data_IF_866532348626
#
_entry.id   IF_866532348626
#
_cell.length_a   1.000
_cell.length_b   1.000
_cell.length_c   1.000
_cell.angle_alpha   90.00
_cell.angle_beta   90.00
_cell.angle_gamma   90.00
#
_symmetry.space_group_name_H-M   'P 1'
#
loop_
_entity.id
_entity.type
_entity.pdbx_description
1 polymer ?
#
# COMPACT_ATOMS: atom_id res chain seq x y z
N UNK A 1 -14.07 -65.89 -13.85
CA UNK A 1 -13.72 -64.91 -12.95
C UNK A 1 -14.49 -64.09 -13.34
N UNK A 2 -15.22 -63.35 -12.51
CA UNK A 2 -16.85 -62.42 -12.60
C UNK A 2 -16.87 -61.84 -13.55
N UNK A 3 -17.76 -60.88 -14.54
CA UNK A 3 -17.66 -60.03 -15.48
C UNK A 3 -18.68 -59.02 -14.34
N UNK A 4 -18.43 -58.05 -14.19
CA UNK A 4 -19.00 -56.86 -12.86
C UNK A 4 -20.23 -56.39 -14.21
N UNK A 5 -21.89 -56.84 -13.57
CA UNK A 5 -22.94 -55.99 -14.42
C UNK A 5 -23.18 -55.14 -13.43
N UNK A 6 -23.37 -53.47 -13.80
CA UNK A 6 -24.30 -52.69 -13.23
C UNK A 6 -25.15 -52.31 -13.87
N UNK A 7 -26.61 -52.97 -13.72
CA UNK A 7 -27.66 -52.57 -14.86
C UNK A 7 -27.80 -51.35 -13.96
N UNK A 8 -28.12 -49.96 -14.58
CA UNK A 8 -29.03 -48.74 -14.38
C UNK A 8 -30.43 -48.95 -14.47
N UNK A 9 -31.41 -49.57 -13.57
CA UNK A 9 -32.65 -50.10 -13.98
C UNK A 9 -33.36 -49.12 -14.21
N UNK A 10 -33.52 -48.05 -14.68
CA UNK A 10 -34.77 -46.48 -14.72
C UNK A 10 -35.09 -46.86 -15.84
N UNK A 11 -36.52 -47.18 -15.96
CA UNK A 11 -37.80 -47.51 -16.91
C UNK A 11 -38.20 -46.20 -17.50
N UNK A 12 -38.21 -45.63 -19.02
CA UNK A 12 -38.77 -44.56 -19.64
C UNK A 12 -39.40 -43.58 -19.06
N UNK A 13 -40.23 -44.30 -18.35
CA UNK A 13 -41.65 -43.58 -17.64
C UNK A 13 -41.16 -42.77 -16.46
N UNK A 14 -40.05 -43.05 -15.43
CA UNK A 14 -39.73 -42.32 -14.47
C UNK A 14 -39.05 -41.33 -14.64
N UNK A 15 -38.67 -40.49 -15.80
CA UNK A 15 -38.41 -39.27 -16.51
C UNK A 15 -38.94 -37.98 -16.35
N UNK A 16 -41.02 -38.43 -16.19
CA UNK A 16 -41.71 -37.35 -16.89
C UNK A 16 -41.88 -36.58 -15.42
N UNK A 17 -41.36 -37.02 -14.11
CA UNK A 17 -41.74 -36.38 -13.39
C UNK A 17 -40.48 -35.54 -12.29
N UNK A 18 -39.19 -35.70 -13.18
CA UNK A 18 -38.38 -34.90 -12.39
C UNK A 18 -38.63 -33.36 -13.28
N UNK A 19 -39.02 -32.36 -12.35
CA UNK A 19 -39.10 -31.11 -12.65
C UNK A 19 -37.61 -30.95 -13.05
N UNK A 20 -36.72 -30.91 -14.58
CA UNK A 20 -35.44 -30.56 -14.89
C UNK A 20 -35.69 -28.78 -14.81
N UNK A 21 -34.64 -27.82 -13.35
CA UNK A 21 -34.53 -26.75 -13.50
C UNK A 21 -33.91 -26.61 -14.50
N UNK A 22 -34.24 -25.43 -15.06
CA UNK A 22 -33.93 -24.56 -16.21
C UNK A 22 -32.41 -24.19 -17.07
N UNK A 23 -31.78 -24.21 -15.49
CA UNK A 23 -30.61 -23.29 -15.21
C UNK A 23 -29.03 -24.18 -15.64
N UNK A 24 -29.34 -25.49 -15.66
CA UNK A 24 -27.83 -26.78 -16.25
C UNK A 24 -28.41 -27.01 -17.86
N UNK A 25 -28.40 -26.74 -18.75
CA UNK A 25 -28.62 -27.59 -20.06
C UNK A 25 -28.31 -26.16 -20.90
N UNK A 26 -27.19 -26.59 -21.75
CA UNK A 26 -26.75 -25.83 -23.02
C UNK A 26 -27.64 -27.09 -24.21
N UNK A 27 -27.90 -25.54 -25.27
CA UNK A 27 -28.31 -26.08 -26.53
C UNK A 27 -27.61 -26.05 -27.33
N UNK A 28 -27.34 -27.45 -28.33
CA UNK A 28 -26.66 -27.19 -29.34
C UNK A 28 -26.86 -26.47 -30.67
N UNK A 29 -26.32 -26.20 -31.77
CA UNK A 29 -26.72 -25.87 -33.55
C UNK A 29 -28.29 -26.63 -33.92
N UNK A 30 -28.04 -27.88 -33.61
CA UNK A 30 -29.17 -29.04 -34.32
C UNK A 30 -30.03 -29.25 -33.30
N UNK A 31 -30.40 -28.19 -32.42
CA UNK A 31 -31.05 -27.96 -31.39
C UNK A 31 -31.29 -29.35 -30.03
N UNK A 32 -30.28 -29.82 -29.95
CA UNK A 32 -30.79 -31.14 -28.95
C UNK A 32 -29.92 -30.31 -27.17
N UNK A 33 -30.15 -30.68 -26.28
CA UNK A 33 -29.83 -30.31 -25.37
C UNK A 33 -28.83 -31.15 -24.73
N UNK A 34 -27.67 -30.79 -24.36
CA UNK A 34 -26.53 -31.33 -22.87
C UNK A 34 -26.30 -31.03 -21.80
N UNK A 35 -25.42 -31.31 -20.74
CA UNK A 35 -25.20 -30.66 -19.69
C UNK A 35 -23.86 -29.81 -20.06
N UNK A 36 -23.87 -28.81 -19.17
CA UNK A 36 -23.07 -27.89 -18.73
C UNK A 36 -21.95 -28.21 -18.99
N UNK A 37 -21.09 -29.40 -17.71
CA UNK A 37 -20.13 -29.58 -17.70
C UNK A 37 -19.84 -30.55 -19.00
N UNK A 38 -20.69 -30.67 -20.31
CA UNK A 38 -20.28 -31.23 -21.09
C UNK A 38 -19.73 -30.47 -22.50
N UNK A 39 -18.87 -29.64 -21.68
CA UNK A 39 -19.20 -28.19 -23.36
C UNK A 39 -17.49 -28.13 -22.78
N UNK A 40 -16.81 -27.90 -24.32
CA UNK A 40 -14.96 -27.98 -24.51
C UNK A 40 -14.31 -28.62 -23.32
N UNK A 41 -14.78 -30.04 -23.69
CA UNK A 41 -14.07 -31.22 -22.81
C UNK A 41 -13.38 -32.21 -23.81
N UNK A 42 -13.70 -31.52 -25.16
CA UNK A 42 -12.77 -32.53 -26.36
C UNK A 42 -13.59 -33.39 -27.04
N UNK A 43 -15.30 -33.81 -26.21
CA UNK A 43 -15.80 -34.52 -26.75
C UNK A 43 -16.88 -34.21 -27.53
N UNK A 44 -17.50 -34.55 -28.63
CA UNK A 44 -18.57 -34.15 -28.91
C UNK A 44 -19.72 -34.62 -28.57
N UNK A 45 -20.46 -33.89 -27.79
CA UNK A 45 -21.45 -34.30 -27.14
C UNK A 45 -22.56 -34.10 -27.70
N UNK A 46 -22.87 -33.14 -28.68
CA UNK A 46 -23.69 -32.30 -30.00
C UNK A 46 -23.80 -33.22 -31.19
N UNK A 47 -23.08 -34.22 -31.18
CA UNK A 47 -23.28 -34.84 -32.51
C UNK A 47 -22.68 -33.79 -33.59
N UNK A 48 -22.84 -32.83 -33.55
CA UNK A 48 -22.27 -31.33 -34.05
C UNK A 48 -21.24 -30.55 -34.49
N UNK A 49 -20.98 -31.03 -32.96
CA UNK A 49 -19.89 -30.13 -32.76
C UNK A 49 -19.65 -28.89 -31.90
N UNK A 50 -20.78 -28.12 -31.64
CA UNK A 50 -21.21 -27.33 -31.23
C UNK A 50 -21.02 -26.30 -29.67
N UNK A 51 -20.70 -27.83 -29.08
CA UNK A 51 -19.78 -27.80 -27.67
C UNK A 51 -18.77 -27.74 -27.77
N UNK A 52 -17.89 -28.05 -28.46
CA UNK A 52 -16.30 -27.94 -29.03
C UNK A 52 -16.03 -26.89 -30.01
N UNK A 53 -16.88 -25.92 -30.74
CA UNK A 53 -16.90 -24.76 -31.31
C UNK A 53 -16.99 -23.14 -30.54
N UNK A 54 -16.79 -23.50 -28.81
CA UNK A 54 -16.28 -22.76 -28.15
C UNK A 54 -15.01 -22.03 -28.46
N UNK A 55 -14.67 -21.82 -29.45
CA UNK A 55 -13.64 -20.60 -29.76
C UNK A 55 -14.35 -19.00 -29.55
N UNK A 56 -15.94 -19.01 -29.51
CA UNK A 56 -16.64 -17.93 -29.77
C UNK A 56 -17.92 -17.74 -28.74
N UNK A 57 -16.50 -17.47 -27.56
CA UNK A 57 -17.81 -16.66 -26.42
C UNK A 57 -17.28 -15.05 -26.91
N UNK A 58 -17.19 -14.98 -28.36
CA UNK A 58 -16.40 -13.85 -28.16
C UNK A 58 -17.71 -13.46 -29.86
N UNK A 59 -18.37 -13.74 -30.39
CA UNK A 59 -19.28 -13.31 -31.49
C UNK A 59 -20.81 -13.67 -31.44
N UNK A 60 -21.06 -13.53 -30.26
CA UNK A 60 -22.83 -12.62 -30.53
C UNK A 60 -22.32 -11.62 -31.30
N UNK A 61 -22.97 -11.14 -32.50
CA UNK A 61 -23.21 -10.38 -33.63
C UNK A 61 -22.89 -8.78 -32.75
N UNK A 62 -22.02 -8.36 -32.60
CA UNK A 62 -21.74 -6.92 -31.48
C UNK A 62 -20.34 -6.57 -31.82
N UNK A 63 -20.28 -5.93 -33.03
CA UNK A 63 -19.41 -5.28 -33.10
C UNK A 63 -18.18 -4.61 -32.08
N UNK A 64 -18.46 -5.45 -31.07
CA UNK A 64 -17.77 -4.39 -29.41
C UNK A 64 -17.02 -5.24 -28.97
N UNK A 65 -15.67 -5.06 -29.09
CA UNK A 65 -14.49 -5.76 -28.36
C UNK A 65 -14.25 -5.32 -26.95
N UNK A 66 -14.85 -6.50 -26.01
CA UNK A 66 -15.30 -6.22 -24.60
C UNK A 66 -14.07 -6.72 -23.74
N UNK A 67 -13.05 -6.38 -22.84
CA UNK A 67 -11.68 -6.73 -22.17
C UNK A 67 -12.04 -7.45 -20.94
N UNK A 68 -11.33 -8.21 -20.70
CA UNK A 68 -12.41 -9.11 -19.68
C UNK A 68 -12.21 -8.90 -18.91
N UNK A 69 -13.27 -8.77 -17.78
CA UNK A 69 -14.12 -8.49 -16.48
C UNK A 69 -12.96 -8.50 -15.19
N UNK A 70 -13.05 -8.16 -14.35
CA UNK A 70 -11.98 -8.09 -13.36
C UNK A 70 -10.43 -8.22 -13.68
N UNK A 71 -9.86 -7.52 -14.99
CA UNK A 71 -8.81 -7.36 -15.61
C UNK A 71 -8.12 -5.74 -15.69
N UNK A 72 -7.05 -5.49 -15.73
CA UNK A 72 -6.58 -4.11 -16.09
C UNK A 72 -6.04 -4.45 -17.42
N UNK A 73 -6.75 -4.97 -17.78
CA UNK A 73 -6.69 -4.35 -19.42
C UNK A 73 -7.86 -3.09 -19.99
N UNK A 74 -7.40 -2.32 -20.73
CA UNK A 74 -8.49 -1.28 -21.81
C UNK A 74 -7.87 -1.81 -23.33
N UNK A 75 -9.10 -1.18 -23.89
CA UNK A 75 -9.70 -1.60 -24.92
C UNK A 75 -9.13 -0.52 -26.11
N UNK A 76 -7.99 -0.96 -26.72
CA UNK A 76 -7.23 0.33 -27.66
C UNK A 76 -8.63 0.13 -28.91
N UNK A 77 -8.71 1.56 -29.28
CA UNK A 77 -9.55 1.64 -30.57
C UNK A 77 -8.84 1.19 -32.02
N UNK A 78 -7.42 1.83 -31.78
CA UNK A 78 -6.70 1.05 -33.34
C UNK A 78 -6.13 0.13 -33.33
N UNK A 79 -5.83 -0.31 -32.57
CA UNK A 79 -4.78 -1.94 -32.79
C UNK A 79 -6.07 -2.92 -32.66
N UNK A 80 -7.86 -3.02 -31.90
CA UNK A 80 -8.30 -2.85 -31.72
C UNK A 80 -8.66 -4.60 -31.37
N UNK A 81 -7.19 -4.25 -30.34
CA UNK A 81 -7.16 -5.63 -28.76
C UNK A 81 -7.72 -4.82 -27.47
N UNK A 82 -7.50 -5.36 -26.62
CA UNK A 82 -7.03 -5.46 -25.04
C UNK A 82 -5.87 -5.07 -25.13
N UNK A 83 -5.42 -4.20 -24.13
CA UNK A 83 -3.79 -4.02 -24.23
C UNK A 83 -3.92 -3.54 -22.75
N UNK A 84 -2.76 -4.17 -22.09
CA UNK A 84 -2.45 -4.07 -20.85
C UNK A 84 -2.49 -2.87 -20.06
N UNK A 85 -3.19 -2.41 -19.43
CA UNK A 85 -2.73 -1.02 -18.27
C UNK A 85 -1.49 -0.83 -17.71
N UNK A 86 -0.22 -0.16 -17.75
CA UNK A 86 0.56 -0.20 -17.17
C UNK A 86 0.24 0.91 -15.99
N UNK A 87 -0.11 0.49 -14.95
CA UNK A 87 -0.13 1.10 -13.27
C UNK A 87 1.28 2.16 -13.41
N UNK A 88 2.33 1.55 -13.76
CA UNK A 88 3.37 1.88 -13.03
C UNK A 88 3.49 3.61 -13.66
N UNK A 89 2.91 4.01 -14.84
CA UNK A 89 2.99 5.16 -15.70
C UNK A 89 1.67 5.86 -15.56
N UNK A 90 0.71 4.92 -15.01
CA UNK A 90 -0.98 5.94 -14.60
C UNK A 90 -0.91 5.80 -13.16
N UNK A 91 -0.46 7.47 -12.71
CA UNK A 91 -0.35 7.64 -11.12
C UNK A 91 -2.08 7.62 -10.48
N UNK A 92 -3.08 7.67 -11.62
CA UNK A 92 -4.36 7.65 -11.60
C UNK A 92 -4.53 6.23 -10.82
N UNK A 93 -3.88 5.12 -11.05
CA UNK A 93 -4.26 3.50 -10.92
C UNK A 93 -3.52 3.27 -10.55
N UNK A 94 -2.28 3.39 -9.97
CA UNK A 94 -1.36 3.14 -9.25
C UNK A 94 -1.31 3.44 -7.78
N UNK A 95 -1.92 2.49 -7.37
CA UNK A 95 -2.29 2.27 -5.45
C UNK A 95 -1.25 1.36 -4.65
N UNK A 96 -0.40 1.66 -5.08
CA UNK A 96 0.88 0.96 -4.23
C UNK A 96 1.27 2.27 -3.48
N UNK A 97 1.58 2.03 -1.90
CA UNK A 97 2.14 3.11 -1.49
C UNK A 97 3.78 3.84 -1.64
N UNK A 98 4.39 2.33 -2.21
CA UNK A 98 5.90 2.58 -2.49
C UNK A 98 6.03 2.83 -4.27
N UNK A 99 6.57 0.62 -4.58
CA UNK A 99 6.90 0.80 -5.74
C UNK A 99 5.71 -0.14 -6.29
N UNK A 100 5.42 0.35 -7.66
CA UNK A 100 4.86 -0.16 -8.40
C UNK A 100 5.63 -0.65 -9.32
N UNK A 101 4.66 -2.56 -9.44
CA UNK A 101 5.54 -3.53 -10.73
C UNK A 101 4.27 -3.44 -11.38
N UNK A 102 4.53 -2.75 -12.87
CA UNK A 102 3.31 -3.68 -13.92
C UNK A 102 3.55 -5.26 -14.19
N UNK A 103 2.29 -5.67 -14.19
CA UNK A 103 1.91 -7.32 -14.41
C UNK A 103 1.25 -7.52 -15.42
N UNK A 104 1.22 -8.17 -16.70
CA UNK A 104 -0.11 -8.35 -17.35
C UNK A 104 -1.28 -8.85 -16.67
N UNK A 105 -2.15 -7.83 -17.39
CA UNK A 105 -3.67 -8.18 -16.80
C UNK A 105 -3.86 -7.70 -15.16
N UNK A 106 -2.41 -7.09 -14.60
CA UNK A 106 -2.83 -7.07 -12.88
C UNK A 106 -1.28 -6.12 -12.44
N UNK A 107 -0.95 -5.61 -11.36
CA UNK A 107 0.07 -4.96 -11.06
C UNK A 107 0.27 -5.84 -9.52
N UNK A 108 1.66 -5.33 -9.39
CA UNK A 108 2.22 -5.71 -7.77
C UNK A 108 2.65 -4.56 -7.30
N UNK A 109 2.65 -4.34 -5.55
CA UNK A 109 3.62 -3.64 -5.29
C UNK A 109 4.55 -4.23 -4.52
N UNK A 110 5.65 -3.91 -4.68
CA UNK A 110 6.98 -3.83 -3.33
C UNK A 110 7.37 -2.84 -2.91
N UNK A 111 8.29 -3.35 -1.63
CA UNK A 111 8.66 -2.07 -0.39
C UNK A 111 9.66 -2.02 -0.76
N UNK A 112 10.28 -0.34 -0.74
CA UNK A 112 11.70 -0.28 -0.25
C UNK A 112 12.19 -1.11 0.59
N UNK A 113 13.61 -0.96 0.53
CA UNK A 113 14.47 -1.79 1.61
C UNK A 113 14.60 -1.24 2.76
N UNK A 114 14.01 -1.89 3.87
CA UNK A 114 13.86 -1.42 5.31
C UNK A 114 12.25 -1.32 5.68
N UNK A 115 11.24 -1.81 4.53
CA UNK A 115 9.81 -1.36 4.86
C UNK A 115 9.49 -3.33 4.43
N UNK A 116 8.16 -3.40 4.82
CA UNK A 116 7.84 -4.63 4.85
C UNK A 116 6.26 -4.86 4.18
N UNK A 117 6.23 -5.33 3.57
CA UNK A 117 4.14 -5.21 2.68
C UNK A 117 3.23 -5.80 4.14
N UNK A 118 2.43 -5.38 4.27
CA UNK A 118 1.11 -5.55 4.83
C UNK A 118 0.28 -6.75 4.46
N UNK A 119 -0.08 -7.85 5.41
CA UNK A 119 -0.34 -8.86 5.32
C UNK A 119 -2.28 -8.49 4.79
N UNK A 120 -2.30 -7.61 5.42
CA UNK A 120 -3.91 -7.10 5.57
C UNK A 120 -4.35 -6.48 4.00
N UNK A 121 -3.40 -5.53 3.40
CA UNK A 121 -3.16 -5.22 2.54
C UNK A 121 -2.07 -4.88 1.14
N UNK A 122 -2.12 -5.44 0.80
CA UNK A 122 -0.68 -5.95 0.07
C UNK A 122 -0.30 -5.03 -0.61
N UNK A 123 -1.04 -3.76 -1.16
CA UNK A 123 -0.59 -2.45 -1.54
C UNK A 123 0.18 -1.80 -0.78
N UNK A 124 0.52 -1.64 1.04
CA UNK A 124 0.61 -0.87 2.25
C UNK A 124 2.18 -1.19 2.11
N UNK A 125 3.16 -0.66 2.17
CA UNK A 125 4.25 -0.54 2.91
C UNK A 125 4.59 -0.15 4.19
N UNK A 126 4.79 -0.96 5.44
CA UNK A 126 5.51 -0.36 6.64
C UNK A 126 6.43 -0.68 6.78
N UNK A 127 6.95 0.76 7.63
CA UNK A 127 8.41 0.59 8.42
C UNK A 127 8.58 -0.70 9.22
N UNK A 128 9.77 -1.45 8.80
CA UNK A 128 9.45 -3.14 9.58
C UNK A 128 9.41 -3.20 11.11
N UNK A 129 10.99 -3.34 11.46
CA UNK A 129 10.87 -3.83 12.62
C UNK A 129 11.61 -2.25 13.69
N UNK A 130 10.99 -1.45 13.13
CA UNK A 130 10.93 -0.20 14.15
C UNK A 130 9.84 0.46 14.38
N UNK A 131 10.08 1.19 15.82
CA UNK A 131 9.13 1.49 16.45
C UNK A 131 8.73 3.21 15.83
N UNK A 132 7.71 3.94 15.54
CA UNK A 132 8.23 5.20 15.09
C UNK A 132 7.47 6.36 16.07
N UNK A 133 8.29 6.95 16.76
CA UNK A 133 7.82 7.90 17.71
C UNK A 133 7.93 9.16 17.24
N UNK A 134 6.92 10.17 17.81
CA UNK A 134 5.86 11.78 17.40
C UNK A 134 7.18 12.70 18.30
N UNK A 135 8.26 13.21 17.80
CA UNK A 135 8.46 14.05 18.87
C UNK A 135 8.08 15.47 18.67
N UNK A 136 7.34 15.89 19.37
CA UNK A 136 6.90 17.45 19.74
C UNK A 136 7.84 18.16 20.53
N UNK A 137 7.52 19.16 20.06
CA UNK A 137 8.26 20.61 20.71
C UNK A 137 6.78 21.36 21.18
N UNK A 138 6.36 21.55 22.17
CA UNK A 138 5.14 22.64 22.72
C UNK A 138 6.10 23.76 23.61
N UNK A 139 5.15 24.49 23.84
CA UNK A 139 6.35 26.17 24.65
C UNK A 139 6.65 25.78 25.47
N UNK A 140 6.45 24.92 26.43
CA UNK A 140 7.13 25.00 27.57
C UNK A 140 7.36 23.35 28.02
N UNK A 141 7.26 22.49 26.80
CA UNK A 141 8.43 21.24 26.90
C UNK A 141 8.48 20.71 25.33
N UNK A 142 9.45 19.65 25.75
CA UNK A 142 9.91 18.72 24.54
C UNK A 142 9.25 17.58 24.72
N UNK A 143 8.85 16.58 23.74
CA UNK A 143 8.60 15.18 24.52
C UNK A 143 8.04 14.45 23.09
N UNK A 144 7.96 13.29 23.48
CA UNK A 144 7.69 11.81 22.63
C UNK A 144 6.44 11.18 22.79
N UNK A 145 5.14 11.26 21.29
CA UNK A 145 4.61 10.42 22.00
C UNK A 145 5.25 8.91 21.07
N UNK A 146 5.03 7.98 21.54
CA UNK A 146 5.03 6.97 21.56
C UNK A 146 3.94 6.01 21.21
N UNK A 147 3.98 5.20 20.32
CA UNK A 147 2.85 3.76 20.31
C UNK A 147 3.61 2.50 20.86
N UNK A 148 2.66 1.92 22.28
CA UNK A 148 3.59 1.14 22.94
C UNK A 148 2.17 -0.49 22.04
N UNK A 149 3.07 -1.04 21.34
CA UNK A 149 2.42 -1.98 20.19
C UNK A 149 1.64 -3.26 21.16
N UNK A 150 2.34 -3.53 22.37
CA UNK A 150 1.75 -4.52 23.63
C UNK A 150 0.53 -3.83 23.75
N UNK A 151 0.39 -2.82 24.48
CA UNK A 151 -0.98 -2.37 25.21
C UNK A 151 -1.85 -1.69 24.52
N UNK A 152 -1.67 -1.57 23.05
CA UNK A 152 -2.23 -0.61 22.27
C UNK A 152 -2.95 0.95 22.75
N UNK A 153 -1.88 1.20 23.17
CA UNK A 153 -1.87 2.69 23.93
C UNK A 153 -1.17 3.72 23.84
N UNK A 154 -1.27 4.79 23.01
CA UNK A 154 -0.08 5.84 23.29
C UNK A 154 0.50 6.28 24.43
N UNK A 155 1.69 6.45 24.45
CA UNK A 155 2.36 6.83 25.97
C UNK A 155 3.27 8.50 25.59
N UNK A 156 2.88 9.37 26.37
CA UNK A 156 4.07 10.46 25.95
C UNK A 156 4.85 10.69 27.20
N UNK A 157 5.61 10.60 27.01
CA UNK A 157 7.03 11.18 27.65
C UNK A 157 7.41 12.72 27.27
N UNK A 158 7.72 13.00 28.77
CA UNK A 158 8.44 15.18 28.26
C UNK A 158 9.53 14.39 28.37
N UNK A 159 10.84 15.36 27.97
CA UNK A 159 12.37 15.38 27.99
C UNK A 159 12.75 16.07 28.60
N UNK A 160 12.72 17.57 28.10
CA UNK A 160 13.01 19.23 28.46
C UNK A 160 11.56 19.49 28.76
N UNK A 161 12.03 19.66 30.15
CA UNK A 161 10.69 20.96 30.62
C UNK A 161 11.06 21.93 31.54
N UNK A 162 10.13 23.31 30.96
CA UNK A 162 10.50 24.34 32.20
C UNK A 162 11.65 25.00 31.52
N UNK A 163 10.86 25.54 29.70
CA UNK A 163 12.46 26.13 28.91
C UNK A 163 12.07 27.17 28.52
N UNK A 164 10.20 27.51 28.44
CA UNK A 164 9.69 29.12 28.22
C UNK A 164 10.29 29.11 26.64
N UNK A 165 9.22 28.77 25.69
CA UNK A 165 9.18 29.28 24.48
C UNK A 165 10.30 28.72 23.12
N UNK A 166 9.91 27.06 23.60
CA UNK A 166 10.77 26.25 22.56
C UNK A 166 9.94 26.32 21.55
N UNK A 167 10.41 26.01 20.08
CA UNK A 167 9.28 26.16 19.29
C UNK A 167 9.92 24.81 17.98
N UNK A 168 11.23 25.47 17.23
CA UNK A 168 11.19 24.70 16.03
C UNK A 168 12.18 23.45 16.62
N UNK A 169 12.20 21.76 16.58
CA UNK A 169 12.91 21.16 16.75
C UNK A 169 14.07 20.23 15.41
N UNK A 170 14.93 19.67 15.24
CA UNK A 170 15.42 18.96 14.53
C UNK A 170 16.18 17.74 15.06
N UNK A 171 16.32 16.78 14.15
CA UNK A 171 16.33 15.23 15.05
C UNK A 171 17.84 14.90 14.35
N UNK A 172 19.29 14.87 14.83
CA UNK A 172 20.20 13.73 14.46
C UNK A 172 19.71 12.59 14.53
N UNK A 173 19.30 11.31 14.13
CA UNK A 173 19.04 9.93 14.50
C UNK A 173 19.98 9.20 14.44
N UNK A 174 21.27 9.32 13.90
CA UNK A 174 22.47 8.89 13.66
C UNK A 174 23.19 9.02 15.46
N UNK A 175 23.44 10.49 15.74
CA UNK A 175 24.16 10.42 16.75
C UNK A 175 22.73 10.51 17.99
N UNK A 176 21.58 10.73 17.84
CA UNK A 176 20.88 10.29 18.85
C UNK A 176 21.00 12.17 19.62
N UNK A 177 20.85 12.90 18.69
CA UNK A 177 20.61 14.46 19.19
C UNK A 177 19.76 15.20 18.76
N UNK A 178 19.05 15.84 19.59
CA UNK A 178 17.47 16.48 19.18
C UNK A 178 18.39 18.46 19.11
N UNK A 179 17.99 19.10 18.31
CA UNK A 179 18.58 20.38 18.45
C UNK A 179 16.72 20.81 18.36
N UNK A 180 16.79 22.55 19.15
CA UNK A 180 15.27 23.32 18.76
C UNK A 180 16.18 24.65 19.23
N UNK A 181 15.32 25.55 18.65
CA UNK A 181 15.32 27.15 18.68
C UNK A 181 14.76 27.66 19.77
N UNK A 182 15.03 28.25 21.19
CA UNK A 182 14.14 29.19 22.15
C UNK A 182 13.97 30.30 21.87
N UNK A 183 13.10 30.52 21.21
CA UNK A 183 12.72 31.70 21.17
C UNK A 183 13.21 33.03 21.78
N UNK A 184 12.89 33.25 23.44
CA UNK A 184 13.02 34.64 23.94
C UNK A 184 14.51 34.23 24.54
N UNK A 185 15.33 33.26 24.14
CA UNK A 185 16.34 33.77 24.37
C UNK A 185 17.54 33.86 23.38
N UNK A 186 16.68 33.46 21.63
CA UNK A 186 17.37 33.48 20.14
C UNK A 186 18.71 32.43 20.55
N UNK A 187 18.48 31.69 20.93
CA UNK A 187 19.69 30.62 21.42
C UNK A 187 19.41 29.22 20.62
N UNK A 188 20.31 28.56 20.25
CA UNK A 188 20.12 26.91 19.55
C UNK A 188 20.56 26.07 20.79
N UNK A 189 19.62 25.46 21.03
CA UNK A 189 20.05 23.90 22.03
C UNK A 189 20.36 23.11 21.40
N UNK A 190 20.66 22.01 22.66
CA UNK A 190 20.74 21.09 21.57
C UNK A 190 21.14 19.92 22.97
N UNK A 191 20.37 18.56 22.92
CA UNK A 191 20.01 17.74 23.94
C UNK A 191 20.34 16.12 23.12
N UNK A 192 20.86 15.38 24.13
CA UNK A 192 20.87 13.84 23.38
C UNK A 192 19.60 12.83 24.23
N UNK A 193 19.75 12.00 22.93
CA UNK A 193 18.19 11.17 23.10
C UNK A 193 18.87 9.84 23.93
N UNK A 194 18.27 10.19 25.08
CA UNK A 194 19.12 8.83 25.92
C UNK A 194 17.46 7.70 25.60
N UNK A 195 17.82 6.28 25.44
CA UNK A 195 16.88 5.85 24.75
C UNK A 195 15.55 5.28 26.42
N UNK A 196 16.31 5.34 27.31
CA UNK A 196 15.04 5.01 28.77
C UNK A 196 15.39 5.42 30.05
N UNK A 197 15.55 6.72 30.09
CA UNK A 197 15.14 7.93 31.22
C UNK A 197 14.40 8.94 31.01
N UNK A 198 13.60 8.83 32.00
CA UNK A 198 12.48 10.00 32.02
C UNK A 198 13.07 10.83 32.70
N UNK A 199 13.87 11.68 32.53
CA UNK A 199 15.60 12.09 33.38
C UNK A 199 15.76 13.54 32.34
N UNK A 200 14.87 14.35 32.46
CA UNK A 200 15.05 16.01 32.33
C UNK A 200 16.53 15.77 31.38
N UNK A 201 16.68 16.05 30.44
CA UNK A 201 17.82 16.23 29.51
C UNK A 201 18.46 17.90 30.11
N UNK A 202 19.35 18.25 30.01
CA UNK A 202 19.99 19.70 30.26
C UNK A 202 20.31 19.95 29.17
N UNK A 203 19.77 21.19 28.24
CA UNK A 203 19.83 21.96 27.42
C UNK A 203 21.71 22.60 27.10
N UNK A 204 22.04 21.88 26.03
CA UNK A 204 23.49 22.89 26.10
C UNK A 204 23.44 24.13 24.75
N UNK A 205 23.88 25.39 25.22
CA UNK A 205 23.82 26.22 24.20
C UNK A 205 24.59 26.35 23.25
N UNK A 206 24.55 26.14 21.67
CA UNK A 206 25.74 25.81 20.90
C UNK A 206 26.21 27.28 19.86
N UNK A 207 25.37 28.19 20.58
CA UNK A 207 25.46 29.42 19.55
C UNK A 207 25.52 30.57 20.89
N UNK A 208 27.17 30.90 21.51
CA UNK A 208 26.77 32.03 22.84
C UNK A 208 28.00 32.97 22.19
N UNK A 209 27.92 33.90 22.12
CA UNK A 209 28.56 34.99 23.23
C UNK A 209 29.59 36.18 21.80
N UNK A 210 30.00 35.53 20.87
CA UNK A 210 31.23 36.30 19.85
C UNK A 210 31.20 36.39 19.01
N UNK A 211 29.89 37.53 18.38
CA UNK A 211 29.87 37.86 17.11
C UNK A 211 29.08 37.40 15.64
N UNK A 212 28.57 36.43 16.04
CA UNK A 212 27.68 35.80 15.43
C UNK A 212 26.47 36.07 15.33
N UNK A 213 25.62 37.48 14.48
CA UNK A 213 24.73 37.85 14.96
C UNK A 213 23.37 36.86 14.34
N UNK A 214 23.05 35.85 15.00
CA UNK A 214 21.76 35.40 14.76
C UNK A 214 20.58 36.59 15.88
N UNK A 215 19.80 36.75 15.47
CA UNK A 215 18.58 37.98 15.65
C UNK A 215 17.66 36.89 15.73
N UNK A 216 16.99 36.60 14.72
CA UNK A 216 15.61 35.72 14.53
C UNK A 216 16.10 34.68 14.18
N UNK A 217 16.33 33.40 15.17
CA UNK A 217 16.08 32.17 14.67
C UNK A 217 14.72 31.18 14.19
N UNK A 218 14.48 31.41 12.84
CA UNK A 218 13.04 30.72 12.80
C UNK A 218 12.78 29.92 12.18
N UNK A 219 13.84 28.61 11.56
CA UNK A 219 13.80 27.54 11.38
C UNK A 219 14.75 26.70 11.84
N UNK A 220 15.22 25.78 11.64
CA UNK A 220 16.45 24.38 11.71
C UNK A 220 16.52 23.15 11.29
N UNK A 221 17.37 22.87 10.71
CA UNK A 221 17.21 21.94 9.93
C UNK A 221 18.68 21.02 10.07
N UNK A 222 18.56 20.01 9.96
CA UNK A 222 20.02 19.01 10.39
C UNK A 222 20.35 18.06 8.75
N UNK A 223 21.85 18.39 8.55
CA UNK A 223 22.20 16.94 7.59
C UNK A 223 22.56 16.04 8.25
N UNK A 224 22.23 14.93 8.80
CA UNK A 224 22.36 13.77 9.56
C UNK A 224 23.77 13.22 8.68
N UNK A 225 23.91 13.15 7.60
CA UNK A 225 25.34 12.56 6.59
C UNK A 225 26.06 13.33 7.13
N UNK A 226 26.14 14.89 6.41
CA UNK A 226 27.59 15.67 6.19
C UNK A 226 27.76 16.54 7.81
N UNK A 227 26.94 16.28 8.78
CA UNK A 227 26.96 16.48 10.11
C UNK A 227 26.85 17.72 10.42
N UNK A 228 25.98 18.48 9.46
CA UNK A 228 26.01 20.15 9.65
C UNK A 228 24.05 20.48 10.16
N UNK A 229 24.71 21.58 10.78
CA UNK A 229 23.47 21.95 11.22
C UNK A 229 22.94 23.38 10.27
N UNK A 230 21.75 23.82 9.42
CA UNK A 230 21.15 24.70 8.80
C UNK A 230 20.28 25.40 9.47
N UNK A 231 20.08 26.70 9.82
CA UNK A 231 19.30 27.38 10.74
C UNK A 231 19.29 29.27 9.47
N UNK A 232 17.87 29.08 9.16
CA UNK A 232 17.23 30.18 8.79
C UNK A 232 17.11 31.65 9.79
N UNK A 233 17.66 32.72 9.43
CA UNK A 233 16.97 33.84 10.67
C UNK A 233 16.18 34.88 9.53
N UNK A 234 14.88 35.29 10.11
CA UNK A 234 14.35 36.11 9.71
C UNK A 234 14.85 37.80 9.28
N UNK A 235 15.58 37.63 10.42
CA UNK A 235 16.01 39.42 9.89
C UNK A 235 17.45 39.59 8.74
N UNK A 236 17.92 38.45 8.98
CA UNK A 236 19.00 38.60 7.86
C UNK A 236 19.05 38.21 6.44
N UNK A 237 17.96 37.51 6.09
CA UNK A 237 17.45 37.34 4.57
C UNK A 237 18.42 36.42 4.67
N UNK A 238 19.26 35.41 5.35
CA UNK A 238 20.60 34.60 4.61
C UNK A 238 19.59 33.23 4.48
N UNK A 239 19.98 32.30 2.70
CA UNK A 239 19.41 31.45 3.13
C UNK A 239 21.19 30.48 3.28
#
# INVERSE_FOLDING_TARGET
MIPFFLLSDETFELCRTVPCNSTNRFRCTNGRYIYRCDICDHTDNCDDGSDEDIYDVYTIKSTRIVCPRNTRYKYNKESFTCEDINEYENVTLNYCSQICVNKRGSFRCECATGFQRSAVNRSDCYAGDQTIDLMISEPDEIGRLCRNPIENASHYDVFVEDQHDTSFISIDINNRIFYWIGEATSKIYHAHLTPNTISTVHPQALLNEDNNHLIIPSSIAIDWISQNLYVSDLIHNCI
#
